data_IF_875226677176
#
_entry.id   IF_875226677176
#
_cell.length_a   1.000
_cell.length_b   1.000
_cell.length_c   1.000
_cell.angle_alpha   90.00
_cell.angle_beta   90.00
_cell.angle_gamma   90.00
#
_symmetry.space_group_name_H-M   'P 1'
#
loop_
_entity.id
_entity.type
_entity.pdbx_description
1 polymer ?
#
# COMPACT_ATOMS: atom_id res chain seq x y z
N UNK A 1 -12.99 8.01 -20.43
CA UNK A 1 -13.60 7.41 -19.36
C UNK A 1 -12.39 6.72 -18.68
N UNK A 2 -12.17 6.55 -17.63
CA UNK A 2 -11.16 5.10 -17.01
C UNK A 2 -11.77 4.39 -16.68
N UNK A 3 -10.91 2.93 -17.40
CA UNK A 3 -11.37 1.59 -16.78
C UNK A 3 -11.19 1.37 -15.58
N UNK A 4 -12.13 0.55 -15.36
CA UNK A 4 -12.22 -0.09 -13.70
C UNK A 4 -11.27 -0.83 -13.90
N UNK A 5 -10.90 -1.44 -12.60
CA UNK A 5 -9.70 -2.65 -12.48
C UNK A 5 -10.63 -3.67 -12.62
N UNK A 6 -9.58 -4.66 -12.63
CA UNK A 6 -10.75 -6.56 -12.91
C UNK A 6 -10.55 -6.93 -11.10
N UNK A 7 -9.34 -6.06 -10.43
CA UNK A 7 -9.20 -6.63 -9.03
C UNK A 7 -8.07 -5.54 -8.56
N UNK A 8 -8.82 -5.84 -6.82
CA UNK A 8 -7.94 -4.67 -6.02
C UNK A 8 -7.60 -5.60 -5.11
N UNK A 9 -5.90 -5.38 -4.55
CA UNK A 9 -5.65 -5.85 -3.95
C UNK A 9 -5.35 -4.99 -2.49
N UNK A 10 -5.58 -5.24 -1.37
CA UNK A 10 -5.56 -4.59 -0.12
C UNK A 10 -4.23 -4.96 0.58
N UNK A 11 -3.12 -4.30 0.78
CA UNK A 11 -1.52 -4.38 1.54
C UNK A 11 -1.93 -3.72 2.94
N UNK A 12 -2.44 -4.40 4.22
CA UNK A 12 -2.05 -3.66 5.44
C UNK A 12 0.12 -3.63 5.73
N UNK A 13 0.14 -2.45 5.57
CA UNK A 13 1.68 -1.87 6.06
C UNK A 13 1.55 -1.96 7.60
N UNK A 14 3.00 -2.42 8.14
CA UNK A 14 3.56 -1.75 9.38
C UNK A 14 4.92 -2.13 9.84
N UNK A 15 5.79 -0.98 9.38
CA UNK A 15 7.10 -1.03 10.14
C UNK A 15 7.85 -2.17 9.00
N UNK A 16 7.65 -2.35 7.79
CA UNK A 16 8.18 -3.38 7.24
C UNK A 16 8.16 -2.85 5.91
N UNK A 17 9.31 -1.77 5.18
CA UNK A 17 9.16 -1.13 4.14
C UNK A 17 9.63 -2.04 3.19
N UNK A 18 11.09 -3.12 3.52
CA UNK A 18 11.10 -4.05 2.44
C UNK A 18 10.29 -5.16 2.34
N UNK A 19 10.03 -5.93 3.24
CA UNK A 19 8.97 -6.73 2.69
C UNK A 19 7.52 -6.30 1.72
N UNK A 20 6.90 -4.84 1.76
CA UNK A 20 6.16 -4.36 1.24
C UNK A 20 6.63 -4.43 -0.13
N UNK A 21 8.31 -3.72 -0.14
CA UNK A 21 8.78 -3.75 -1.23
C UNK A 21 8.51 -5.03 -2.56
N UNK A 22 9.38 -5.66 -1.81
CA UNK A 22 9.13 -7.34 -2.16
C UNK A 22 7.79 -7.54 -2.36
N UNK A 23 6.60 -7.30 -2.07
CA UNK A 23 5.45 -8.01 -2.14
C UNK A 23 4.72 -6.83 -3.22
N UNK A 24 4.98 -5.86 -3.09
CA UNK A 24 4.80 -5.04 -4.52
C UNK A 24 6.02 -5.59 -5.60
N UNK A 25 6.72 -5.71 -5.48
CA UNK A 25 7.52 -6.31 -6.95
C UNK A 25 6.67 -7.19 -7.21
N UNK A 26 6.41 -8.17 -6.57
CA UNK A 26 5.57 -9.29 -7.05
C UNK A 26 4.21 -9.55 -8.29
N UNK A 27 3.85 -8.05 -7.75
CA UNK A 27 2.44 -8.11 -8.11
C UNK A 27 2.93 -7.07 -9.43
N UNK A 28 1.92 -7.12 -10.79
CA UNK A 28 2.50 -6.30 -11.72
C UNK A 28 2.05 -5.16 -11.71
N UNK A 29 2.60 -3.98 -12.33
CA UNK A 29 2.02 -2.77 -12.45
C UNK A 29 1.07 -2.95 -13.64
N UNK A 30 -0.31 -2.82 -13.71
CA UNK A 30 -1.32 -2.75 -14.87
C UNK A 30 -2.46 -2.76 -14.46
N UNK A 31 -3.53 -1.99 -15.30
CA UNK A 31 -4.43 -1.13 -15.47
C UNK A 31 -5.65 -2.17 -14.87
N UNK A 32 -6.00 -3.42 -14.83
CA UNK A 32 -6.32 -4.28 -14.62
C UNK A 32 -6.39 -4.41 -13.12
N UNK A 33 -5.45 -4.20 -12.45
CA UNK A 33 -5.12 -4.35 -10.97
C UNK A 33 -5.10 -2.94 -10.07
N UNK A 34 -5.74 -2.67 -9.38
CA UNK A 34 -5.64 -1.67 -7.93
C UNK A 34 -4.67 -2.28 -6.95
N UNK A 35 -3.98 -1.57 -6.84
CA UNK A 35 -3.24 -1.97 -5.12
C UNK A 35 -3.23 -0.81 -4.17
N UNK A 36 -4.02 -1.38 -3.22
CA UNK A 36 -4.13 -0.59 -2.53
C UNK A 36 -3.46 -0.97 -0.88
N UNK A 37 -2.21 0.29 -0.83
CA UNK A 37 -1.34 0.20 -0.02
C UNK A 37 -1.87 0.84 1.93
N UNK A 38 -2.45 0.17 2.48
CA UNK A 38 -2.82 1.28 3.97
C UNK A 38 -1.40 1.03 5.34
N UNK A 39 -0.57 1.98 5.35
CA UNK A 39 -0.09 2.61 6.43
C UNK A 39 -0.56 2.39 7.59
N UNK A 40 -0.48 1.64 8.98
CA UNK A 40 -0.83 1.76 9.90
C UNK A 40 -0.07 2.40 10.64
N UNK A 41 0.25 3.71 10.53
CA UNK A 41 0.83 4.64 11.46
C UNK A 41 2.48 4.12 11.74
N UNK A 42 3.09 3.54 10.57
CA UNK A 42 4.47 3.47 10.48
C UNK A 42 5.22 4.21 11.73
N UNK A 43 6.66 3.91 11.77
CA UNK A 43 7.91 4.98 12.48
C UNK A 43 8.56 5.37 11.49
N UNK A 44 8.60 6.58 11.32
CA UNK A 44 9.29 7.79 10.42
C UNK A 44 10.76 7.14 10.29
N UNK A 45 11.32 6.41 11.74
CA UNK A 45 12.77 5.81 11.83
C UNK A 45 12.99 4.32 11.22
N UNK A 46 11.67 3.80 10.90
CA UNK A 46 11.67 2.47 10.09
C UNK A 46 11.28 2.91 8.70
N UNK A 47 10.70 3.99 8.37
CA UNK A 47 9.87 4.31 7.10
C UNK A 47 10.15 5.60 6.08
N UNK A 48 10.72 5.13 5.33
CA UNK A 48 10.79 6.93 4.65
C UNK A 48 9.55 6.82 3.81
N UNK A 49 9.05 8.01 4.12
CA UNK A 49 7.70 8.41 3.58
C UNK A 49 7.88 9.33 2.81
N UNK A 50 9.24 9.83 2.07
CA UNK A 50 9.54 10.96 0.94
C UNK A 50 10.03 9.72 0.41
N UNK A 51 10.48 8.20 0.53
CA UNK A 51 10.64 7.42 -1.30
C UNK A 51 9.46 6.39 -0.45
N UNK A 52 8.59 6.70 -0.10
CA UNK A 52 7.72 4.96 0.66
C UNK A 52 7.47 4.11 -0.67
N UNK A 53 7.38 2.73 -0.32
CA UNK A 53 6.87 1.84 -0.87
C UNK A 53 6.16 1.85 -2.04
N UNK A 54 6.39 1.74 -3.49
CA UNK A 54 5.20 2.08 -4.12
C UNK A 54 5.14 3.91 -4.73
N UNK A 55 5.27 4.26 -4.39
CA UNK A 55 5.18 5.89 -4.79
C UNK A 55 5.09 5.93 -6.44
N UNK A 56 6.14 5.16 -6.81
CA UNK A 56 6.46 5.73 -8.30
C UNK A 56 5.43 5.04 -9.35
N UNK A 57 4.51 3.98 -8.63
CA UNK A 57 3.50 2.83 -9.53
C UNK A 57 2.54 3.85 -9.83
N UNK A 58 1.89 2.93 -11.46
CA UNK A 58 0.46 3.71 -11.64
C UNK A 58 -0.63 3.52 -11.03
N UNK A 59 -0.81 2.10 -10.72
CA UNK A 59 -2.08 1.72 -10.48
C UNK A 59 -1.74 1.14 -8.88
N UNK A 60 -1.31 2.11 -7.94
CA UNK A 60 -1.45 2.10 -6.72
C UNK A 60 -2.34 2.88 -6.05
N UNK A 61 -2.88 2.72 -4.95
CA UNK A 61 -3.58 3.79 -3.76
C UNK A 61 -2.64 3.86 -2.64
N UNK A 62 -2.15 5.02 -1.64
CA UNK A 62 -1.48 4.76 -0.80
C UNK A 62 -2.13 5.64 0.22
N UNK A 63 -2.62 4.87 1.52
CA UNK A 63 -3.39 5.13 2.63
C UNK A 63 -3.14 5.14 3.96
N UNK A 64 -2.69 6.52 4.51
CA UNK A 64 -1.91 6.22 6.00
C UNK A 64 -2.93 6.66 6.80
N UNK A 65 -2.80 6.07 8.11
CA UNK A 65 -3.62 6.27 8.73
C UNK A 65 -2.99 6.37 9.86
N UNK A 66 -3.82 7.14 10.49
CA UNK A 66 -3.05 8.25 11.72
C UNK A 66 -2.58 7.43 13.19
N UNK A 67 -3.84 6.42 12.92
CA UNK A 67 -3.37 5.64 14.37
C UNK A 67 -3.22 4.16 14.57
N UNK A 68 -2.57 3.67 15.13
CA UNK A 68 -2.45 2.19 14.74
C UNK A 68 -3.46 0.99 15.25
N UNK A 69 -4.01 0.33 14.57
CA UNK A 69 -4.98 -0.31 15.27
C UNK A 69 -5.04 -1.68 14.64
N UNK A 70 -4.29 -2.06 14.27
CA UNK A 70 -3.43 -3.39 13.88
C UNK A 70 -4.16 -3.79 12.28
N UNK A 71 -3.60 -4.70 11.44
CA UNK A 71 -4.11 -5.67 10.23
C UNK A 71 -5.40 -5.65 10.03
N UNK A 72 -6.55 -6.13 11.00
CA UNK A 72 -7.67 -5.83 10.66
C UNK A 72 -8.57 -4.90 10.28
N UNK A 73 -8.01 -3.89 11.26
CA UNK A 73 -8.67 -2.23 10.84
C UNK A 73 -7.94 -1.66 9.89
N UNK A 74 -6.92 -1.89 9.42
CA UNK A 74 -5.99 -1.04 7.83
C UNK A 74 -6.59 -2.30 6.60
N UNK A 75 -7.37 -3.10 6.59
CA UNK A 75 -7.81 -4.22 5.86
C UNK A 75 -9.37 -2.99 5.22
N UNK A 76 -9.67 -2.64 6.61
CA UNK A 76 -11.52 -2.25 6.56
C UNK A 76 -11.44 -1.13 6.29
N UNK A 77 -10.15 -0.47 5.66
CA UNK A 77 -10.01 1.04 5.51
C UNK A 77 -9.77 1.51 3.67
N UNK A 78 -9.21 0.26 3.18
CA UNK A 78 -9.09 0.33 1.70
C UNK A 78 -9.91 -1.02 1.17
#
# INVERSE_FOLDING_TARGET
MTKQPLYSVIIPHYNSPDVLTRCLASIPDCENIQVIVIDDNSSPIIVDFDHFPGCERTFITLLFNKNNKGAGHARNLG
#
